data_IF_994514800424
#
_entry.id   IF_994514800424
#
_cell.length_a   1.000
_cell.length_b   1.000
_cell.length_c   1.000
_cell.angle_alpha   90.00
_cell.angle_beta   90.00
_cell.angle_gamma   90.00
#
_symmetry.space_group_name_H-M   'P 1'
#
loop_
_entity.id
_entity.type
_entity.pdbx_description
1 polymer ?
#
# COMPACT_ATOMS: atom_id res chain seq x y z
N UNK A 1 -16.62 3.43 17.22
CA UNK A 1 -15.88 2.81 16.25
C UNK A 1 -15.05 3.94 15.67
N UNK A 2 -15.86 4.73 14.97
CA UNK A 2 -15.09 5.89 14.12
C UNK A 2 -14.26 6.86 15.76
N UNK A 3 -14.82 7.08 16.40
CA UNK A 3 -13.73 8.11 17.56
C UNK A 3 -12.44 7.34 17.61
N UNK A 4 -12.36 5.90 17.50
CA UNK A 4 -10.69 5.49 17.93
C UNK A 4 -10.06 5.98 16.94
N UNK A 5 -10.71 5.64 15.57
CA UNK A 5 -9.91 5.76 14.56
C UNK A 5 -9.49 7.15 14.30
N UNK A 6 -10.29 8.09 14.71
CA UNK A 6 -9.76 9.71 14.76
C UNK A 6 -8.13 10.22 15.95
N UNK A 7 -8.82 9.51 16.91
CA UNK A 7 -7.95 9.84 18.38
C UNK A 7 -7.01 9.20 18.16
N UNK A 8 -6.39 8.28 17.09
CA UNK A 8 -5.50 7.00 16.96
C UNK A 8 -4.55 8.38 15.56
N UNK A 9 -4.87 8.21 14.56
CA UNK A 9 -4.86 9.42 13.53
C UNK A 9 -4.58 10.85 13.91
N UNK A 10 -4.89 10.92 15.65
CA UNK A 10 -4.44 12.38 16.05
C UNK A 10 -5.04 13.90 15.25
N UNK A 11 -6.21 13.62 14.75
CA UNK A 11 -6.37 14.32 13.30
C UNK A 11 -8.35 14.57 13.88
N UNK A 12 -8.55 15.52 13.58
CA UNK A 12 -10.11 16.07 13.73
C UNK A 12 -11.02 15.03 12.94
N UNK A 13 -12.01 15.08 13.39
CA UNK A 13 -12.92 13.90 12.82
C UNK A 13 -13.44 14.23 11.34
N UNK A 14 -13.70 13.75 10.08
CA UNK A 14 -14.14 13.67 9.23
C UNK A 14 -13.66 14.41 7.92
N UNK A 15 -12.48 14.94 8.39
CA UNK A 15 -11.79 16.26 7.51
C UNK A 15 -10.73 15.52 6.29
N UNK A 16 -10.70 14.31 6.53
CA UNK A 16 -9.33 13.57 5.45
C UNK A 16 -10.75 12.96 4.45
N UNK A 17 -10.85 13.58 3.23
CA UNK A 17 -10.85 12.72 1.91
C UNK A 17 -9.54 11.45 1.48
N UNK A 18 -8.76 11.40 2.73
CA UNK A 18 -7.83 10.29 2.65
C UNK A 18 -7.58 9.40 3.34
N UNK A 19 -8.52 9.15 4.33
CA UNK A 19 -8.85 8.11 5.36
C UNK A 19 -8.07 6.82 5.09
N UNK A 20 -7.82 5.96 3.79
CA UNK A 20 -7.26 4.88 3.17
C UNK A 20 -5.71 5.23 3.19
N UNK A 21 -5.61 6.20 2.91
CA UNK A 21 -3.90 6.20 2.85
C UNK A 21 -3.53 7.01 4.54
N UNK A 22 -4.07 7.46 5.10
CA UNK A 22 -4.18 7.21 6.92
C UNK A 22 -3.88 6.35 7.44
N UNK A 23 -4.48 5.47 7.07
CA UNK A 23 -4.44 3.81 7.59
C UNK A 23 -3.30 3.11 7.04
N UNK A 24 -2.69 3.49 5.85
CA UNK A 24 -1.96 2.81 5.32
C UNK A 24 -0.82 3.11 5.70
N UNK A 25 -0.27 4.91 5.83
CA UNK A 25 0.61 5.73 6.57
C UNK A 25 0.82 4.67 8.32
N UNK A 26 0.06 3.78 8.96
CA UNK A 26 0.02 3.48 10.38
C UNK A 26 0.19 2.03 10.16
N UNK A 27 -0.05 1.16 8.93
CA UNK A 27 0.16 -0.08 8.78
C UNK A 27 1.64 -0.17 8.17
N UNK A 28 2.06 0.86 7.39
CA UNK A 28 3.67 0.78 7.00
C UNK A 28 4.81 1.37 8.38
N UNK A 29 4.19 2.30 9.34
CA UNK A 29 4.98 2.58 10.83
C UNK A 29 4.67 1.71 11.46
N UNK A 30 3.80 0.38 11.44
CA UNK A 30 4.18 -0.58 12.55
C UNK A 30 5.83 -1.59 12.73
N UNK A 31 5.40 -2.53 13.79
CA UNK A 31 6.81 -3.17 13.99
C UNK A 31 6.28 -4.72 12.90
N UNK A 32 5.28 -4.82 12.31
CA UNK A 32 5.00 -6.20 11.56
C UNK A 32 6.06 -6.32 10.02
N UNK A 33 6.30 -7.51 10.04
CA UNK A 33 7.92 -7.80 8.97
C UNK A 33 6.97 -7.17 7.78
N UNK A 34 5.46 -7.55 7.66
CA UNK A 34 5.21 -7.27 6.07
C UNK A 34 3.71 -6.41 6.29
N UNK A 35 3.61 -5.45 5.82
CA UNK A 35 2.59 -4.25 5.30
C UNK A 35 2.33 -4.56 3.94
N UNK A 36 0.91 -5.28 3.78
CA UNK A 36 0.21 -4.82 2.32
C UNK A 36 -0.96 -4.54 2.34
N UNK A 37 -1.39 -3.15 0.94
CA UNK A 37 -2.89 -2.98 1.22
C UNK A 37 -3.39 -3.36 0.31
N UNK A 38 -4.65 -2.94 0.03
CA UNK A 38 -5.34 -3.60 -1.52
C UNK A 38 -5.05 -2.55 -2.30
N UNK A 39 -5.46 -2.62 -3.76
CA UNK A 39 -5.01 -1.58 -4.72
C UNK A 39 -6.04 -0.52 -4.53
N UNK A 40 -7.04 -0.66 -4.01
CA UNK A 40 -8.45 0.46 -3.83
C UNK A 40 -7.93 1.39 -2.94
N UNK A 41 -7.01 0.47 -1.96
CA UNK A 41 -6.55 1.95 -0.74
C UNK A 41 -5.79 2.55 -1.51
N UNK A 42 -4.80 2.18 -2.39
CA UNK A 42 -4.04 2.83 -2.97
C UNK A 42 -4.58 3.96 -3.61
N UNK A 43 -5.78 4.17 -4.53
CA UNK A 43 -6.26 4.38 -5.49
C UNK A 43 -7.51 4.99 -4.74
N UNK A 44 -7.58 5.09 -3.57
CA UNK A 44 -8.43 5.80 -2.13
C UNK A 44 -10.10 5.94 -2.87
N UNK A 45 -10.41 4.82 -3.08
CA UNK A 45 -11.59 4.44 -4.00
C UNK A 45 -12.64 4.18 -2.96
N UNK A 46 -14.19 4.22 -3.09
CA UNK A 46 -15.21 3.77 -2.38
C UNK A 46 -15.61 2.83 -2.19
N UNK A 47 -16.84 2.64 -1.68
CA UNK A 47 -17.88 1.30 -1.82
C UNK A 47 -17.83 0.36 -2.76
N UNK A 48 -17.96 1.25 -4.03
CA UNK A 48 -17.91 1.01 -5.21
C UNK A 48 -16.69 -0.17 -5.85
N UNK A 49 -15.68 -0.03 -5.42
CA UNK A 49 -14.57 -0.55 -5.65
C UNK A 49 -14.28 -1.93 -4.67
N UNK A 50 -15.30 -2.30 -3.80
CA UNK A 50 -15.35 -3.72 -2.85
C UNK A 50 -15.20 -5.22 -3.59
N UNK A 51 -14.27 -5.58 -3.39
CA UNK A 51 -14.17 -7.60 -3.95
C UNK A 51 -15.12 -8.08 -3.79
N UNK A 52 -15.32 -8.11 -2.33
CA UNK A 52 -16.52 -8.91 -1.77
C UNK A 52 -17.21 -8.49 -0.83
N UNK A 53 -18.58 -8.61 -0.96
CA UNK A 53 -19.35 -8.65 0.74
C UNK A 53 -19.63 -10.65 1.00
N UNK A 54 -19.60 -10.80 2.13
CA UNK A 54 -19.93 -12.09 2.34
C UNK A 54 -21.23 -12.49 2.38
N UNK A 55 -21.66 -13.03 2.14
CA UNK A 55 -23.43 -13.39 2.53
C UNK A 55 -23.84 -12.62 1.39
N UNK A 56 -23.52 -12.12 0.34
CA UNK A 56 -24.70 -11.90 -1.42
C UNK A 56 -23.72 -12.80 -2.11
N UNK A 57 -24.69 -13.25 -2.87
CA UNK A 57 -24.65 -14.61 -3.67
C UNK A 57 -24.29 -14.13 -5.11
N UNK A 58 -24.29 -12.54 -5.56
CA UNK A 58 -24.03 -12.27 -6.99
C UNK A 58 -23.14 -10.21 -6.33
N UNK A 59 -22.69 -10.17 -7.43
CA UNK A 59 -21.96 -8.71 -7.45
C UNK A 59 -20.63 -8.90 -6.80
N UNK A 60 -19.95 -9.72 -6.25
CA UNK A 60 -18.72 -10.09 -5.91
C UNK A 60 -17.66 -10.06 -6.97
N UNK A 61 -16.56 -10.06 -6.73
CA UNK A 61 -15.35 -10.32 -7.53
C UNK A 61 -15.47 -9.74 -9.14
N UNK A 62 -16.03 -8.80 -8.90
CA UNK A 62 -16.07 -7.99 -10.20
C UNK A 62 -15.33 -6.71 -10.58
N UNK A 63 -14.67 -6.19 -9.61
CA UNK A 63 -13.79 -4.86 -9.71
C UNK A 63 -12.71 -5.31 -10.11
N UNK A 64 -12.39 -4.37 -11.05
CA UNK A 64 -11.00 -4.55 -12.00
C UNK A 64 -10.48 -3.12 -11.77
N UNK A 65 -9.33 -2.98 -12.05
CA UNK A 65 -8.60 -1.61 -12.15
C UNK A 65 -8.55 -1.50 -13.57
N UNK A 66 -8.77 0.26 -14.02
CA UNK A 66 -8.19 0.17 -15.21
C UNK A 66 -7.18 1.06 -15.62
N UNK A 67 -6.25 0.49 -16.73
CA UNK A 67 -5.13 1.80 -16.79
C UNK A 67 -5.17 3.02 -16.68
N UNK A 68 -6.36 4.02 -16.66
CA UNK A 68 -6.63 5.27 -16.76
C UNK A 68 -6.68 5.95 -15.21
N UNK A 69 -7.06 4.56 -14.40
CA UNK A 69 -6.91 4.48 -12.91
C UNK A 69 -5.72 5.04 -12.08
N UNK A 70 -4.38 4.45 -13.08
CA UNK A 70 -3.35 4.03 -12.47
C UNK A 70 -2.53 5.49 -12.61
N UNK A 71 -2.02 5.92 -11.87
CA UNK A 71 -1.11 7.19 -11.99
C UNK A 71 -0.15 6.62 -11.10
N UNK A 72 0.99 7.59 -12.36
CA UNK A 72 2.57 7.57 -11.65
C UNK A 72 2.88 8.24 -10.14
N UNK A 73 2.12 9.16 -9.93
CA UNK A 73 2.11 10.17 -8.36
C UNK A 73 1.60 9.25 -7.62
N UNK A 74 0.70 8.22 -7.90
CA UNK A 74 0.00 7.63 -6.50
C UNK A 74 1.30 6.73 -6.06
N UNK A 75 1.77 5.63 -7.49
CA UNK A 75 3.10 5.06 -7.06
C UNK A 75 3.70 5.63 -6.29
N UNK A 76 4.53 6.89 -6.76
CA UNK A 76 5.59 7.62 -6.22
C UNK A 76 5.46 7.65 -4.94
N UNK A 77 4.01 8.11 -4.31
CA UNK A 77 3.92 8.27 -2.79
C UNK A 77 3.51 7.07 -2.18
N UNK A 78 3.51 5.76 -2.96
CA UNK A 78 3.43 4.44 -2.05
C UNK A 78 5.48 4.63 -1.86
N UNK A 79 6.01 4.60 -3.28
CA UNK A 79 7.60 4.81 -2.88
C UNK A 79 8.16 5.34 -1.72
N UNK A 80 7.45 6.60 -1.41
CA UNK A 80 8.03 7.40 -0.81
C UNK A 80 8.01 7.16 0.69
N UNK A 81 6.41 6.56 0.87
CA UNK A 81 5.95 5.71 2.44
C UNK A 81 6.64 4.78 2.59
N UNK A 82 7.04 3.63 1.77
CA UNK A 82 7.48 2.61 1.71
C UNK A 82 9.12 3.20 1.83
N UNK A 83 9.92 3.83 1.35
CA UNK A 83 10.75 4.47 2.13
C UNK A 83 11.59 5.15 3.38
N UNK A 84 10.55 5.90 3.69
CA UNK A 84 9.95 6.71 4.80
C UNK A 84 9.81 5.66 5.90
N UNK A 85 9.17 4.61 6.06
CA UNK A 85 8.81 3.78 6.95
C UNK A 85 10.14 2.50 7.07
N UNK A 86 11.50 2.73 6.46
CA UNK A 86 12.36 1.76 6.20
C UNK A 86 12.05 0.20 5.91
N UNK A 87 10.94 0.53 4.58
CA UNK A 87 10.83 -0.60 3.97
C UNK A 87 11.03 -0.94 2.65
N UNK A 88 11.74 0.02 2.34
CA UNK A 88 12.55 -0.20 1.23
C UNK A 88 13.48 -0.64 1.15
N UNK A 89 13.78 -1.96 0.11
CA UNK A 89 14.86 -2.70 0.14
C UNK A 89 15.88 -1.96 -0.86
N UNK A 90 17.43 -1.92 -0.49
CA UNK A 90 17.84 -1.26 -1.47
C UNK A 90 18.01 -2.69 -2.60
N UNK A 91 18.32 -2.81 -3.71
CA UNK A 91 19.19 -3.70 -4.63
C UNK A 91 19.94 -3.78 -3.93
N UNK A 92 20.32 -5.28 -4.03
CA UNK A 92 21.64 -5.78 -3.03
C UNK A 92 22.68 -5.41 -4.10
N UNK A 93 24.10 -4.77 -4.42
CA UNK A 93 24.75 -5.01 -5.23
C UNK A 93 24.98 -5.92 -5.70
N UNK A 94 25.50 -6.37 -7.38
CA UNK A 94 25.69 -7.28 -7.67
C UNK A 94 26.93 -7.95 -6.73
N UNK A 95 26.87 -9.29 -6.28
CA UNK A 95 27.99 -10.28 -6.05
C UNK A 95 29.26 -10.71 -7.19
N UNK A 96 29.95 -9.41 -7.48
CA UNK A 96 31.01 -9.78 -8.42
C UNK A 96 31.35 -10.96 -8.32
N UNK A 97 31.38 -11.99 -9.28
CA UNK A 97 32.03 -13.10 -9.67
C UNK A 97 33.50 -13.04 -9.91
N UNK A 98 34.35 -12.84 -8.60
CA UNK A 98 35.77 -12.74 -8.83
C UNK A 98 36.33 -14.46 -8.71
N UNK A 99 35.48 -15.59 -9.13
CA UNK A 99 36.59 -16.77 -9.42
C UNK A 99 36.44 -17.42 -10.56
N UNK A 100 36.63 -17.28 -11.41
CA UNK A 100 37.11 -17.72 -12.59
C UNK A 100 38.30 -16.89 -13.32
N UNK A 101 39.65 -17.03 -13.06
CA UNK A 101 40.64 -16.56 -13.41
C UNK A 101 42.20 -17.41 -12.99
N UNK A 102 41.71 -18.88 -12.69
CA UNK A 102 42.54 -19.48 -12.08
C UNK A 102 43.09 -20.70 -12.99
N UNK A 103 42.70 -20.83 -14.36
CA UNK A 103 42.69 -21.88 -15.15
C UNK A 103 42.67 -21.50 -16.35
N UNK A 104 44.20 -20.28 -16.65
CA UNK A 104 44.75 -20.52 -17.68
C UNK A 104 46.67 -20.76 -17.30
#
# INVERSE_FOLDING_TARGET
>A
QRQNLWRYLKSPEGESGQVAWDLMRLAWSSVAALAVAPLQDLLNLGPEARMNVPGRPEGNWSWRCTEQMLSAADFQLLRDLTRRSNRLRMPRAPVTSEIAEAAS
#
